data_IF_476295329769
#
_entry.id   IF_476295329769
#
_cell.length_a   1.000
_cell.length_b   1.000
_cell.length_c   1.000
_cell.angle_alpha   90.00
_cell.angle_beta   90.00
_cell.angle_gamma   90.00
#
_symmetry.space_group_name_H-M   'P 1'
#
loop_
_entity.id
_entity.type
_entity.pdbx_description
1 polymer ?
#
# COMPACT_ATOMS: atom_id res chain seq x y z
N UNK A 1 -50.53 -20.46 54.56
CA UNK A 1 -51.12 -19.34 53.45
C UNK A 1 -49.22 -19.26 53.18
N UNK A 2 -48.60 -19.82 52.25
CA UNK A 2 -47.05 -19.47 52.37
C UNK A 2 -46.25 -17.82 51.66
N UNK A 3 -45.13 -18.30 52.70
CA UNK A 3 -44.39 -16.91 52.40
C UNK A 3 -43.70 -16.79 51.05
N UNK A 4 -43.67 -15.26 50.31
CA UNK A 4 -42.75 -15.14 49.49
C UNK A 4 -41.64 -14.77 49.93
N UNK A 5 -40.53 -15.85 49.74
CA UNK A 5 -38.96 -15.74 50.18
C UNK A 5 -38.65 -14.55 49.07
N UNK A 6 -37.73 -14.10 48.89
CA UNK A 6 -37.43 -13.10 48.09
C UNK A 6 -35.51 -13.75 48.50
N UNK A 7 -35.70 -14.33 46.68
CA UNK A 7 -34.18 -14.76 46.31
C UNK A 7 -33.49 -14.26 46.09
N UNK A 8 -32.15 -13.05 46.77
CA UNK A 8 -31.11 -12.18 46.15
C UNK A 8 -30.34 -13.45 45.33
N UNK A 9 -30.38 -13.50 44.28
CA UNK A 9 -28.88 -13.87 43.48
C UNK A 9 -27.84 -13.05 43.37
N UNK A 10 -26.76 -13.15 43.98
CA UNK A 10 -25.76 -12.45 44.43
C UNK A 10 -25.18 -13.34 43.25
N UNK A 11 -24.59 -12.36 41.73
CA UNK A 11 -23.57 -13.27 40.71
C UNK A 11 -22.05 -13.01 41.43
N UNK A 12 -21.58 -14.00 42.25
CA UNK A 12 -20.03 -14.33 42.37
C UNK A 12 -19.33 -14.23 40.69
N UNK A 13 -19.15 -13.29 40.16
CA UNK A 13 -17.71 -12.80 39.37
C UNK A 13 -16.69 -14.01 39.47
N UNK A 14 -16.56 -15.12 39.50
CA UNK A 14 -15.51 -15.89 39.89
C UNK A 14 -14.74 -15.59 38.53
N UNK A 15 -13.87 -14.35 38.48
CA UNK A 15 -12.93 -14.15 37.93
C UNK A 15 -11.66 -15.35 37.94
N UNK A 16 -11.96 -16.27 37.02
CA UNK A 16 -10.76 -17.43 36.61
C UNK A 16 -10.29 -16.44 35.65
N UNK A 17 -8.75 -16.19 36.55
CA UNK A 17 -8.13 -15.84 35.91
C UNK A 17 -7.22 -16.65 34.76
N UNK A 18 -7.86 -16.68 33.67
CA UNK A 18 -7.37 -17.23 32.51
C UNK A 18 -5.95 -16.37 32.30
N UNK A 19 -4.89 -16.95 32.71
CA UNK A 19 -3.24 -15.85 32.30
C UNK A 19 -3.76 -16.71 31.02
N UNK A 20 -4.39 -16.28 29.92
CA UNK A 20 -2.87 -16.29 28.12
C UNK A 20 -1.76 -16.06 28.50
N UNK A 21 -1.00 -17.21 28.58
CA UNK A 21 0.11 -17.12 28.09
C UNK A 21 -0.01 -17.17 26.70
N UNK A 22 -0.03 -15.45 26.22
CA UNK A 22 0.41 -14.91 25.13
C UNK A 22 2.23 -15.31 25.02
N UNK A 23 2.50 -16.19 23.97
CA UNK A 23 3.46 -16.85 23.77
C UNK A 23 3.80 -16.03 22.64
N UNK A 24 3.91 -14.54 22.28
CA UNK A 24 4.24 -14.09 21.12
C UNK A 24 5.67 -13.21 21.29
N UNK A 25 6.89 -14.50 22.45
CA UNK A 25 8.41 -13.60 22.22
C UNK A 25 9.20 -14.62 21.97
N UNK A 26 8.92 -15.39 20.92
CA UNK A 26 10.21 -15.83 20.34
C UNK A 26 9.96 -16.19 18.38
N UNK A 27 9.02 -16.01 17.69
CA UNK A 27 9.32 -16.02 16.47
C UNK A 27 9.74 -15.13 15.80
N UNK A 28 10.13 -14.21 16.53
CA UNK A 28 10.38 -12.60 16.05
C UNK A 28 12.48 -11.99 16.21
N UNK A 29 12.48 -13.62 16.81
CA UNK A 29 13.99 -12.50 16.97
C UNK A 29 15.01 -12.65 16.21
N UNK A 30 15.73 -11.89 16.34
CA UNK A 30 16.50 -11.43 14.77
C UNK A 30 15.95 -11.08 13.56
N UNK A 31 14.87 -11.22 13.31
CA UNK A 31 13.79 -10.26 12.58
C UNK A 31 14.18 -8.71 12.60
N UNK A 32 13.98 -8.11 11.71
CA UNK A 32 13.85 -6.66 11.23
C UNK A 32 13.04 -5.98 12.57
N UNK A 33 13.16 -4.91 12.84
CA UNK A 33 12.17 -3.81 13.91
C UNK A 33 11.64 -2.73 13.03
N UNK A 34 10.53 -2.57 13.98
CA UNK A 34 9.61 -0.80 13.70
C UNK A 34 10.41 0.09 13.66
N UNK A 35 11.89 0.13 14.12
CA UNK A 35 12.82 1.48 14.81
C UNK A 35 13.72 1.20 13.34
N UNK A 36 13.85 0.16 12.55
CA UNK A 36 15.09 -0.17 11.24
C UNK A 36 14.89 1.21 10.30
N UNK A 37 15.84 1.90 9.84
CA UNK A 37 15.81 2.49 8.83
C UNK A 37 15.11 1.49 7.48
N UNK A 38 14.14 2.31 6.74
CA UNK A 38 14.02 1.95 4.85
C UNK A 38 15.22 1.26 4.41
N UNK A 39 16.45 2.06 4.34
CA UNK A 39 17.34 1.31 3.75
C UNK A 39 18.10 -0.08 4.27
N UNK A 40 17.69 0.11 5.29
CA UNK A 40 18.05 -1.57 6.16
C UNK A 40 17.13 -2.34 5.58
N UNK A 41 15.52 -2.23 5.82
CA UNK A 41 14.62 -2.72 5.54
C UNK A 41 14.95 -3.64 3.83
N UNK A 42 15.18 -2.58 2.97
CA UNK A 42 15.43 -2.50 1.47
C UNK A 42 16.40 -3.40 1.53
N UNK A 43 17.24 -3.67 1.98
CA UNK A 43 18.49 -4.53 2.25
C UNK A 43 18.98 -5.22 3.21
N UNK A 44 17.78 -5.86 3.27
CA UNK A 44 17.50 -7.21 4.28
C UNK A 44 16.32 -8.08 3.52
N UNK A 45 17.31 -9.60 3.46
CA UNK A 45 16.52 -10.78 2.52
C UNK A 45 15.58 -11.53 3.42
N UNK A 46 15.09 -11.12 4.55
CA UNK A 46 14.18 -11.91 5.72
C UNK A 46 13.16 -11.45 5.67
N UNK A 47 13.11 -10.17 5.53
CA UNK A 47 11.42 -9.23 5.45
C UNK A 47 11.12 -9.11 3.54
N UNK A 48 9.69 -8.75 3.46
CA UNK A 48 9.25 -8.76 1.98
C UNK A 48 8.28 -7.54 2.20
N UNK A 49 7.92 -6.55 1.23
CA UNK A 49 7.06 -5.35 1.41
C UNK A 49 6.92 -4.91 0.07
N UNK A 50 5.90 -4.19 -0.21
CA UNK A 50 6.14 -3.25 -1.50
C UNK A 50 5.82 -1.90 -1.16
N UNK A 51 5.77 -1.07 -1.48
CA UNK A 51 5.66 0.41 -1.79
C UNK A 51 4.33 0.70 -2.54
N UNK A 52 3.65 1.70 -2.12
CA UNK A 52 2.48 2.27 -2.90
C UNK A 52 2.90 2.37 -4.47
N UNK A 53 1.98 1.81 -5.11
CA UNK A 53 2.00 2.53 -6.45
C UNK A 53 1.28 3.43 -6.84
N UNK A 54 2.44 4.69 -7.48
CA UNK A 54 1.70 5.80 -8.01
C UNK A 54 2.00 6.17 -9.35
N UNK A 55 0.05 6.37 -9.94
CA UNK A 55 0.10 6.27 -11.19
C UNK A 55 0.69 7.90 -12.10
N UNK A 56 1.31 7.99 -12.66
CA UNK A 56 1.85 9.59 -12.87
C UNK A 56 2.46 8.70 -14.59
N UNK A 57 1.57 9.92 -15.82
CA UNK A 57 1.47 9.86 -17.32
C UNK A 57 0.88 8.32 -17.56
N UNK A 58 0.15 7.85 -17.22
CA UNK A 58 0.23 5.96 -17.41
C UNK A 58 1.21 5.13 -17.29
N UNK A 59 2.00 5.47 -16.22
CA UNK A 59 3.29 4.98 -16.02
C UNK A 59 2.67 4.26 -14.27
N UNK A 60 2.46 3.07 -13.41
CA UNK A 60 2.78 2.73 -12.38
C UNK A 60 4.64 2.92 -11.72
N UNK A 61 4.68 3.87 -10.89
CA UNK A 61 5.85 3.91 -10.44
C UNK A 61 6.23 3.99 -8.78
N UNK A 62 7.02 3.13 -8.30
CA UNK A 62 6.63 2.76 -7.16
C UNK A 62 7.00 3.93 -6.40
N UNK A 63 6.35 4.23 -4.58
CA UNK A 63 6.67 5.63 -4.00
C UNK A 63 7.85 5.82 -3.99
N UNK A 64 8.61 4.72 -3.86
CA UNK A 64 10.20 4.77 -3.18
C UNK A 64 11.36 5.18 -4.40
N UNK A 65 10.56 5.37 -5.62
CA UNK A 65 11.01 5.72 -6.95
C UNK A 65 10.68 7.18 -7.35
N UNK A 66 9.62 7.79 -6.26
CA UNK A 66 9.49 9.52 -6.75
C UNK A 66 10.39 10.40 -5.57
N UNK A 67 10.30 11.39 -5.63
CA UNK A 67 10.34 12.51 -4.83
C UNK A 67 9.83 13.66 -5.18
N UNK A 68 9.42 14.20 -3.79
CA UNK A 68 8.52 15.74 -4.04
C UNK A 68 9.55 16.49 -4.71
N UNK A 69 8.74 17.66 -5.75
CA UNK A 69 9.54 18.66 -6.74
C UNK A 69 8.46 19.91 -6.67
N UNK A 70 8.26 20.82 -5.72
CA UNK A 70 7.52 21.70 -5.15
C UNK A 70 6.10 21.10 -4.93
N UNK A 71 5.28 21.26 -6.00
CA UNK A 71 3.59 21.18 -5.85
C UNK A 71 3.65 19.74 -7.02
N UNK A 72 4.49 19.05 -7.48
CA UNK A 72 4.40 17.92 -8.00
C UNK A 72 5.30 17.02 -6.99
N UNK A 73 5.11 15.21 -7.51
CA UNK A 73 6.05 14.40 -7.63
C UNK A 73 6.58 14.34 -8.68
N UNK A 74 7.76 13.91 -8.70
CA UNK A 74 8.56 13.54 -9.80
C UNK A 74 9.31 11.90 -9.69
N UNK A 75 9.28 11.61 -11.21
CA UNK A 75 10.04 10.36 -10.91
C UNK A 75 11.48 10.21 -10.56
N UNK A 76 12.00 9.76 -9.63
CA UNK A 76 13.63 9.70 -9.50
C UNK A 76 14.61 9.69 -10.49
N UNK A 77 13.84 8.26 -11.63
CA UNK A 77 14.82 7.67 -12.82
C UNK A 77 13.72 8.61 -14.17
N UNK A 78 14.80 9.04 -14.86
CA UNK A 78 14.76 9.28 -16.11
C UNK A 78 12.95 8.23 -16.53
N UNK A 79 12.37 8.70 -17.23
CA UNK A 79 11.50 6.82 -18.53
C UNK A 79 12.03 6.87 -19.69
N UNK A 80 12.06 6.34 -20.06
CA UNK A 80 12.11 5.90 -21.43
C UNK A 80 10.73 6.52 -22.58
N UNK A 81 10.75 7.46 -23.40
CA UNK A 81 9.07 8.00 -24.03
C UNK A 81 9.92 7.85 -25.71
N UNK A 82 9.20 7.07 -26.27
CA UNK A 82 9.49 6.84 -27.50
C UNK A 82 8.75 8.31 -28.50
N UNK A 83 9.53 9.27 -29.37
CA UNK A 83 9.49 10.55 -29.99
C UNK A 83 9.07 10.17 -31.57
N UNK A 84 9.76 9.03 -31.85
CA UNK A 84 9.41 8.80 -33.26
C UNK A 84 9.56 7.25 -33.96
N UNK A 85 8.73 7.22 -34.21
CA UNK A 85 8.51 5.47 -34.62
C UNK A 85 8.50 5.48 -36.03
N UNK A 86 9.38 4.21 -36.72
CA UNK A 86 9.63 3.76 -38.34
C UNK A 86 8.14 3.91 -38.61
N UNK A 87 7.79 4.47 -40.10
CA UNK A 87 6.87 4.43 -40.97
C UNK A 87 6.63 3.11 -41.55
N UNK A 88 6.99 1.87 -40.88
CA UNK A 88 6.85 0.27 -41.16
C UNK A 88 5.43 0.07 -40.56
N UNK A 89 5.01 -1.18 -40.98
CA UNK A 89 3.56 -2.00 -40.27
C UNK A 89 4.38 -2.54 -38.70
N UNK A 90 5.15 -2.53 -38.22
CA UNK A 90 5.84 -3.00 -36.97
C UNK A 90 6.00 -1.84 -36.00
N UNK A 91 6.46 -0.65 -36.06
CA UNK A 91 6.31 0.46 -35.80
C UNK A 91 7.45 0.46 -35.00
N UNK A 92 8.35 0.34 -34.99
CA UNK A 92 9.88 -0.01 -33.93
C UNK A 92 10.49 1.52 -33.73
N UNK A 93 10.88 1.87 -32.48
CA UNK A 93 11.00 3.06 -32.03
C UNK A 93 12.22 3.36 -32.58
N UNK A 94 12.63 4.38 -33.57
CA UNK A 94 13.92 4.62 -34.22
C UNK A 94 14.10 6.08 -33.27
N UNK A 95 13.40 6.99 -32.10
CA UNK A 95 14.13 7.82 -31.53
C UNK A 95 13.49 8.26 -30.13
N UNK A 96 14.40 7.96 -29.35
CA UNK A 96 13.99 7.94 -27.80
C UNK A 96 13.80 9.34 -27.17
N UNK A 97 13.44 9.62 -26.13
CA UNK A 97 13.66 10.80 -25.31
C UNK A 97 13.46 10.26 -23.59
N UNK A 98 14.61 10.61 -23.18
CA UNK A 98 14.68 10.30 -21.63
C UNK A 98 13.97 12.14 -20.83
N UNK A 99 13.26 11.48 -20.23
CA UNK A 99 12.49 12.73 -19.16
C UNK A 99 11.94 12.25 -17.89
N UNK A 100 12.12 13.05 -17.12
CA UNK A 100 11.40 12.67 -15.86
C UNK A 100 9.83 12.95 -15.87
N UNK A 101 9.48 11.94 -14.82
CA UNK A 101 7.38 12.41 -15.40
C UNK A 101 7.02 12.81 -13.68
N UNK A 102 6.35 14.01 -13.97
CA UNK A 102 5.49 14.83 -13.33
C UNK A 102 3.78 14.75 -12.74
N UNK A 103 3.45 14.48 -11.69
CA UNK A 103 2.38 14.45 -11.28
C UNK A 103 2.28 15.36 -10.30
N UNK A 104 1.01 15.90 -10.32
CA UNK A 104 0.71 17.57 -9.14
C UNK A 104 0.28 16.52 -7.98
N UNK A 105 0.53 16.73 -7.00
CA UNK A 105 0.51 16.60 -5.72
C UNK A 105 -1.23 16.28 -5.53
N UNK A 106 -1.55 17.28 -5.82
CA UNK A 106 -2.68 17.55 -5.50
C UNK A 106 -3.33 18.25 -7.33
N UNK A 107 -4.65 17.41 -7.60
CA UNK A 107 -5.29 17.90 -8.85
C UNK A 107 -7.04 17.68 -8.86
N UNK A 108 -7.73 18.08 -9.62
CA UNK A 108 -8.91 18.26 -9.86
C UNK A 108 -9.18 17.15 -10.92
N UNK A 109 -9.89 15.94 -10.28
CA UNK A 109 -10.14 14.87 -11.74
C UNK A 109 -11.61 14.77 -11.83
N UNK A 110 -12.32 14.71 -12.96
CA UNK A 110 -13.45 14.48 -13.15
C UNK A 110 -13.85 12.62 -13.38
N UNK A 111 -14.57 12.82 -12.29
CA UNK A 111 -15.39 11.12 -11.80
C UNK A 111 -16.81 10.85 -12.01
N UNK A 112 -17.27 10.17 -12.38
CA UNK A 112 -18.65 9.65 -11.92
C UNK A 112 -19.39 9.92 -11.16
N UNK A 113 -20.02 10.95 -10.33
CA UNK A 113 -21.12 11.28 -9.11
C UNK A 113 -22.20 10.74 -9.37
N UNK A 114 -22.53 9.83 -10.39
CA UNK A 114 -24.01 9.34 -10.81
C UNK A 114 -23.99 8.77 -11.31
N UNK A 115 -24.26 7.43 -10.89
CA UNK A 115 -24.08 5.90 -12.02
C UNK A 115 -26.14 5.70 -11.99
N UNK A 116 -26.22 5.41 -13.05
CA UNK A 116 -27.88 4.63 -13.40
C UNK A 116 -27.26 3.16 -13.27
N UNK A 117 -27.92 2.75 -12.22
CA UNK A 117 -28.32 1.25 -12.39
C UNK A 117 -29.00 0.56 -13.50
N UNK A 118 -28.43 0.00 -14.78
CA UNK A 118 -29.13 -0.88 -15.72
C UNK A 118 -28.05 -1.68 -16.15
N UNK A 119 -28.65 -2.48 -17.18
CA UNK A 119 -27.42 -4.08 -17.42
C UNK A 119 -25.99 -3.62 -17.42
N UNK A 120 -25.57 -1.89 -17.23
CA UNK A 120 -23.98 -2.03 -17.96
C UNK A 120 -23.67 -1.14 -16.86
N UNK A 121 -24.42 -0.31 -16.07
CA UNK A 121 -23.57 0.64 -14.97
C UNK A 121 -23.27 1.62 -15.63
N UNK A 122 -23.99 2.74 -16.61
CA UNK A 122 -23.59 3.80 -17.19
C UNK A 122 -23.70 4.91 -16.18
N UNK A 123 -22.17 5.59 -16.54
CA UNK A 123 -22.53 6.86 -15.69
C UNK A 123 -22.98 7.79 -16.28
N UNK A 124 -24.18 8.80 -15.60
CA UNK A 124 -24.86 9.93 -16.26
C UNK A 124 -24.48 11.09 -15.64
N UNK A 125 -24.26 11.26 -14.82
CA UNK A 125 -22.89 12.73 -14.48
C UNK A 125 -21.64 12.38 -14.15
N UNK A 126 -20.67 13.08 -14.52
CA UNK A 126 -19.67 13.73 -14.07
C UNK A 126 -19.64 14.99 -13.40
N UNK A 127 -18.55 14.80 -12.44
CA UNK A 127 -18.72 15.90 -11.56
C UNK A 127 -16.75 16.11 -11.21
N UNK A 128 -16.05 16.86 -10.79
CA UNK A 128 -14.61 17.54 -10.42
C UNK A 128 -14.85 17.47 -8.95
N UNK A 129 -13.95 16.37 -8.36
CA UNK A 129 -13.55 16.33 -6.95
C UNK A 129 -11.68 16.39 -7.20
N UNK A 130 -11.44 17.14 -6.15
CA UNK A 130 -9.88 17.39 -5.54
C UNK A 130 -9.25 15.98 -5.16
N UNK A 131 -8.78 15.66 -5.69
CA UNK A 131 -7.75 14.46 -5.10
C UNK A 131 -6.46 14.64 -4.93
N UNK A 132 -5.70 14.45 -3.62
CA UNK A 132 -4.97 14.69 -3.18
C UNK A 132 -3.59 13.08 -2.74
N UNK A 133 -2.27 13.15 -3.61
CA UNK A 133 -1.65 12.10 -3.19
C UNK A 133 -1.02 11.99 -2.20
N UNK A 134 -1.59 10.82 -0.90
CA UNK A 134 -1.17 11.27 0.39
C UNK A 134 0.70 10.81 -0.01
N UNK A 135 1.71 11.61 0.50
CA UNK A 135 3.23 12.08 0.78
C UNK A 135 3.20 10.76 1.99
N UNK A 136 2.85 10.03 2.48
CA UNK A 136 3.16 9.54 3.82
C UNK A 136 1.92 8.25 4.01
N UNK A 137 2.75 6.91 4.09
CA UNK A 137 1.88 5.69 4.05
C UNK A 137 2.41 4.39 4.75
N UNK A 138 1.52 4.37 5.78
CA UNK A 138 2.09 3.24 6.28
C UNK A 138 2.18 1.81 5.49
N UNK A 139 3.41 1.39 5.50
CA UNK A 139 3.60 0.33 4.45
C UNK A 139 3.58 -1.19 5.84
N UNK A 140 3.10 -1.94 5.40
CA UNK A 140 3.19 -3.14 6.13
C UNK A 140 4.80 -4.19 5.78
N UNK A 141 5.09 -4.67 6.38
CA UNK A 141 5.99 -5.41 6.64
C UNK A 141 6.30 -6.75 6.85
N UNK A 142 6.43 -7.59 5.95
CA UNK A 142 6.41 -9.10 6.56
C UNK A 142 7.54 -10.04 6.33
N UNK A 143 7.21 -10.61 7.34
CA UNK A 143 8.54 -11.69 6.91
C UNK A 143 8.43 -12.84 5.66
N UNK A 144 9.47 -12.84 5.25
CA UNK A 144 9.95 -13.74 3.36
C UNK A 144 9.55 -14.94 4.30
N UNK A 145 8.95 -15.67 3.46
CA UNK A 145 8.94 -17.03 3.06
C UNK A 145 9.25 -17.92 2.00
N UNK A 146 10.18 -18.27 1.63
CA UNK A 146 10.34 -19.02 0.26
C UNK A 146 9.83 -20.51 0.44
N UNK A 147 8.78 -20.70 -0.59
CA UNK A 147 8.27 -22.01 -0.86
C UNK A 147 8.27 -21.98 -2.62
N UNK A 148 8.11 -23.35 -3.27
CA UNK A 148 7.49 -23.34 -4.34
C UNK A 148 5.99 -23.03 -4.64
N UNK A 149 5.64 -22.92 -6.19
CA UNK A 149 4.27 -22.68 -6.45
C UNK A 149 4.08 -21.65 -7.24
N UNK A 150 2.99 -21.20 -7.48
CA UNK A 150 2.39 -20.27 -7.99
C UNK A 150 2.02 -18.82 -7.70
N UNK A 151 2.46 -18.50 -6.33
CA UNK A 151 2.35 -17.42 -5.93
C UNK A 151 3.09 -16.24 -5.96
N UNK A 152 3.29 -15.33 -5.91
CA UNK A 152 4.60 -14.34 -5.61
C UNK A 152 4.58 -14.43 -4.25
N UNK A 153 5.95 -14.54 -3.90
CA UNK A 153 6.79 -14.16 -2.56
C UNK A 153 5.79 -13.19 -2.04
N UNK A 154 5.36 -12.25 -1.81
CA UNK A 154 4.43 -11.32 -1.34
C UNK A 154 3.28 -11.82 -1.01
N UNK A 155 2.20 -11.84 -2.12
CA UNK A 155 0.96 -12.27 -1.86
C UNK A 155 1.15 -13.71 -0.69
N UNK A 156 2.46 -14.70 -0.96
CA UNK A 156 2.12 -15.58 0.29
C UNK A 156 2.68 -15.39 1.93
N UNK A 157 3.58 -13.77 1.65
CA UNK A 157 3.73 -13.39 2.86
C UNK A 157 2.56 -13.03 3.19
N UNK A 158 1.61 -12.20 2.23
CA UNK A 158 0.66 -11.20 3.22
C UNK A 158 -0.73 -12.53 3.44
N UNK A 159 -0.42 -13.75 3.19
CA UNK A 159 -1.55 -14.61 4.38
C UNK A 159 -1.13 -14.86 5.21
N UNK A 160 -0.30 -13.56 5.71
CA UNK A 160 0.32 -13.80 7.61
C UNK A 160 -0.04 -12.59 8.16
N UNK A 161 -0.37 -12.47 9.14
CA UNK A 161 -0.07 -11.17 9.63
C UNK A 161 1.53 -10.29 9.32
N UNK A 162 1.23 -9.09 9.57
CA UNK A 162 2.62 -8.71 9.15
C UNK A 162 3.44 -8.51 10.30
N UNK A 163 4.54 -8.16 10.38
CA UNK A 163 5.38 -8.00 11.64
C UNK A 163 5.28 -6.79 12.20
N UNK A 164 5.16 -5.84 11.33
CA UNK A 164 4.93 -4.24 11.53
C UNK A 164 4.20 -3.36 10.67
N UNK A 165 3.68 -2.34 10.95
CA UNK A 165 3.77 -1.01 9.93
C UNK A 165 4.65 -0.11 10.50
N UNK A 166 5.38 0.24 9.02
CA UNK A 166 6.31 1.69 9.30
C UNK A 166 5.56 2.45 7.93
N UNK A 167 5.57 3.51 8.72
CA UNK A 167 5.90 5.07 7.81
C UNK A 167 6.39 5.03 6.79
N UNK A 168 6.16 5.34 5.58
CA UNK A 168 6.95 5.76 4.45
C UNK A 168 6.82 6.98 3.99
N UNK A 169 7.58 7.69 3.67
CA UNK A 169 7.45 8.99 3.23
C UNK A 169 8.27 9.47 2.12
N UNK A 170 7.17 10.13 1.39
CA UNK A 170 8.16 10.72 -0.27
C UNK A 170 9.25 11.92 -0.34
N UNK A 171 10.32 11.63 0.15
CA UNK A 171 11.09 12.70 0.44
C UNK A 171 10.96 13.65 -1.15
N UNK A 172 11.69 14.78 -0.36
CA UNK A 172 11.96 16.42 -1.07
C UNK A 172 12.81 15.50 -2.52
N UNK A 173 12.80 16.01 -3.82
CA UNK A 173 13.93 15.93 -4.98
C UNK A 173 15.30 16.64 -4.07
N UNK A 174 16.30 15.37 -4.46
CA UNK A 174 17.84 15.96 -3.84
C UNK A 174 18.35 16.70 -5.22
#
# INVERSE_FOLDING_TARGET
MKDLTLVVATFVCLSIGVSVNIHAGEENEGLPKVTDSWEQLIHDSRVIFDFPMIQMEGWFISANNVCVSGHNLRSKNKVEDCIQREANERGDCIKTKYRFVYQPITSLETGCVRWESNERNECTHFGRSVRTIPLEQDVAVYKFRHRSGQLTNLERAMMYPPLFEKKFTIAPCL
#
